data_IF_175494449836
#
_entry.id   IF_175494449836
#
_cell.length_a   1.000
_cell.length_b   1.000
_cell.length_c   1.000
_cell.angle_alpha   90.00
_cell.angle_beta   90.00
_cell.angle_gamma   90.00
#
_symmetry.space_group_name_H-M   'P 1'
#
loop_
_entity.id
_entity.type
_entity.pdbx_description
1 polymer ?
#
# COMPACT_ATOMS: atom_id res chain seq x y z
N UNK A 1 104.96 -95.32 -3.38
CA UNK A 1 103.99 -95.81 -3.57
C UNK A 1 103.28 -96.62 -2.47
N UNK A 2 101.97 -96.56 -2.30
CA UNK A 2 102.03 -96.99 -0.42
C UNK A 2 100.24 -97.90 -0.77
N UNK A 3 100.60 -98.59 0.13
CA UNK A 3 99.01 -99.42 0.45
C UNK A 3 98.33 -99.13 1.59
N UNK A 4 96.75 -99.67 0.73
CA UNK A 4 95.79 -99.73 1.60
C UNK A 4 95.77 -99.91 2.95
N UNK A 5 95.75 -99.29 4.32
CA UNK A 5 95.51 -100.79 5.22
C UNK A 5 94.21 -101.55 5.67
N UNK A 6 93.49 -100.97 5.02
CA UNK A 6 92.01 -101.78 5.28
C UNK A 6 91.65 -102.84 4.10
N UNK A 7 92.13 -102.69 2.84
CA UNK A 7 92.03 -103.78 1.78
C UNK A 7 93.52 -103.92 0.77
N UNK A 8 94.83 -103.38 0.91
CA UNK A 8 96.19 -103.62 0.64
C UNK A 8 96.42 -103.56 -0.78
N UNK A 9 95.33 -102.48 -1.28
CA UNK A 9 95.74 -102.51 -3.08
C UNK A 9 96.38 -101.35 -2.49
N UNK A 10 97.54 -101.12 -3.71
CA UNK A 10 98.63 -99.91 -4.09
C UNK A 10 98.20 -98.61 -4.24
N UNK A 11 98.32 -97.89 -4.13
CA UNK A 11 98.03 -96.48 -3.97
C UNK A 11 98.70 -95.50 -4.58
N UNK A 12 98.85 -94.20 -5.62
CA UNK A 12 99.51 -93.12 -5.69
C UNK A 12 99.95 -92.58 -5.51
N UNK A 13 99.30 -92.49 -4.00
CA UNK A 13 99.94 -91.34 -3.33
C UNK A 13 100.02 -91.97 -1.88
N UNK A 14 100.51 -91.61 -1.13
CA UNK A 14 100.55 -91.87 0.62
C UNK A 14 99.35 -91.72 1.74
N UNK A 15 98.22 -91.66 1.27
CA UNK A 15 96.98 -91.98 1.93
C UNK A 15 96.80 -92.93 1.99
N UNK A 16 96.59 -93.29 3.83
CA UNK A 16 96.57 -94.09 4.58
C UNK A 16 95.17 -95.42 3.90
N UNK A 17 94.13 -94.88 3.37
CA UNK A 17 93.01 -95.61 2.83
C UNK A 17 92.82 -94.78 1.96
N UNK A 18 91.96 -95.81 0.57
CA UNK A 18 91.78 -95.61 -0.36
C UNK A 18 90.51 -94.95 -0.90
N UNK A 19 89.65 -94.70 -1.85
CA UNK A 19 89.02 -93.30 -2.20
C UNK A 19 87.68 -94.20 -1.53
N UNK A 20 88.00 -96.17 -2.01
CA UNK A 20 86.58 -96.96 -1.54
C UNK A 20 86.34 -97.58 -0.03
N UNK A 21 87.28 -96.99 1.07
CA UNK A 21 87.76 -97.25 1.74
C UNK A 21 87.55 -96.26 3.27
N UNK A 22 87.29 -95.38 2.91
CA UNK A 22 87.16 -94.07 3.64
C UNK A 22 86.15 -93.92 4.65
N UNK A 23 86.26 -93.81 6.07
CA UNK A 23 84.97 -94.08 7.48
C UNK A 23 84.55 -92.58 6.64
N UNK A 24 83.26 -92.73 6.54
CA UNK A 24 81.85 -91.92 6.27
C UNK A 24 81.96 -90.97 8.01
N UNK A 25 81.99 -90.00 7.56
CA UNK A 25 81.97 -88.20 7.97
C UNK A 25 80.06 -88.58 8.20
N UNK A 26 79.44 -88.66 9.27
CA UNK A 26 78.56 -88.31 9.71
C UNK A 26 77.46 -86.92 9.16
N UNK A 27 77.07 -86.86 8.25
CA UNK A 27 76.16 -85.93 8.18
C UNK A 27 75.11 -85.66 9.14
N UNK A 28 75.09 -84.50 9.42
CA UNK A 28 73.89 -84.32 10.80
C UNK A 28 72.54 -84.35 10.31
N UNK A 29 71.61 -85.03 11.08
CA UNK A 29 70.37 -84.88 10.39
C UNK A 29 69.85 -83.69 10.46
N UNK A 30 68.62 -83.78 9.63
CA UNK A 30 67.79 -81.91 9.81
C UNK A 30 67.43 -81.99 11.14
N UNK A 31 66.52 -82.99 11.92
CA UNK A 31 66.52 -82.59 13.10
C UNK A 31 67.38 -81.97 14.23
N UNK A 32 68.33 -82.06 13.99
CA UNK A 32 69.58 -81.87 14.64
C UNK A 32 69.55 -79.89 14.37
N UNK A 33 69.49 -79.73 13.05
CA UNK A 33 69.62 -78.21 12.71
C UNK A 33 68.00 -77.51 13.24
N UNK A 34 67.43 -78.08 13.16
CA UNK A 34 66.04 -77.38 14.01
C UNK A 34 66.19 -77.17 15.30
N UNK A 35 67.16 -77.63 16.43
CA UNK A 35 67.17 -77.40 17.58
C UNK A 35 68.55 -76.52 17.91
N UNK A 36 69.15 -75.82 16.88
CA UNK A 36 70.11 -75.22 17.26
C UNK A 36 69.91 -73.41 17.50
N UNK A 37 70.51 -73.17 18.32
CA UNK A 37 70.34 -71.61 18.89
C UNK A 37 70.31 -70.33 17.58
N UNK A 38 70.77 -71.15 16.38
CA UNK A 38 71.03 -70.19 14.97
C UNK A 38 69.48 -69.98 14.49
N UNK A 39 68.68 -71.52 14.74
CA UNK A 39 67.42 -71.43 13.65
C UNK A 39 66.65 -70.70 14.95
N UNK A 40 66.68 -70.97 16.60
CA UNK A 40 65.55 -70.30 17.42
C UNK A 40 65.66 -68.75 17.16
N UNK A 41 67.25 -68.29 16.66
CA UNK A 41 67.23 -66.52 16.91
C UNK A 41 66.37 -65.82 15.26
N UNK A 42 66.98 -66.69 14.77
CA UNK A 42 66.37 -66.73 13.22
C UNK A 42 65.01 -66.59 12.58
N UNK A 43 64.01 -67.61 13.69
CA UNK A 43 62.95 -68.15 13.54
C UNK A 43 61.93 -66.70 14.37
N UNK A 44 62.63 -66.54 15.67
CA UNK A 44 62.07 -65.72 16.39
C UNK A 44 62.21 -63.76 15.71
N UNK A 45 63.41 -63.42 14.85
CA UNK A 45 63.53 -62.49 14.29
C UNK A 45 62.70 -62.51 12.94
N UNK A 46 62.08 -63.31 12.22
CA UNK A 46 61.58 -63.27 11.30
C UNK A 46 59.28 -63.66 11.97
N UNK A 47 59.18 -64.03 13.49
CA UNK A 47 58.17 -63.68 13.76
C UNK A 47 57.92 -62.09 14.48
N UNK A 48 59.04 -61.62 14.78
CA UNK A 48 59.16 -60.18 15.60
C UNK A 48 58.95 -59.32 14.36
N UNK A 49 59.49 -59.67 12.88
CA UNK A 49 59.42 -58.95 11.83
C UNK A 49 57.90 -58.92 11.06
N UNK A 50 57.26 -60.15 11.19
CA UNK A 50 56.05 -60.56 10.88
C UNK A 50 54.94 -59.63 11.77
N UNK A 51 55.47 -59.92 12.74
CA UNK A 51 54.14 -58.98 13.65
C UNK A 51 54.53 -57.22 13.43
N UNK A 52 55.80 -56.98 13.37
CA UNK A 52 55.49 -55.89 13.16
C UNK A 52 54.95 -54.79 11.97
N UNK A 53 55.06 -56.20 10.80
CA UNK A 53 54.56 -55.77 9.48
C UNK A 53 53.09 -55.84 9.76
N UNK A 54 52.28 -56.96 10.40
CA UNK A 54 51.12 -57.19 10.35
C UNK A 54 50.49 -56.10 11.61
N UNK A 55 50.97 -55.46 12.26
CA UNK A 55 50.31 -54.41 13.40
C UNK A 55 49.38 -53.37 12.39
N UNK A 56 50.38 -52.86 11.68
CA UNK A 56 50.49 -51.53 10.75
C UNK A 56 49.10 -51.86 9.32
N UNK A 57 48.67 -52.72 9.71
CA UNK A 57 47.36 -53.28 8.32
C UNK A 57 46.23 -53.54 8.55
N UNK A 58 45.31 -53.27 9.72
CA UNK A 58 44.17 -53.26 10.04
C UNK A 58 43.68 -51.88 10.38
N UNK A 59 43.76 -50.68 9.66
CA UNK A 59 42.83 -49.64 9.74
C UNK A 59 41.83 -50.16 9.04
N UNK A 60 40.47 -50.28 9.49
CA UNK A 60 39.09 -51.03 8.78
C UNK A 60 38.35 -49.67 8.06
N UNK A 61 39.60 -50.32 7.17
CA UNK A 61 38.80 -49.23 5.51
C UNK A 61 37.12 -49.62 5.60
N UNK A 62 36.51 -50.28 5.77
CA UNK A 62 35.02 -50.40 6.22
C UNK A 62 34.55 -49.84 6.81
N UNK A 63 34.86 -49.12 7.87
CA UNK A 63 34.92 -48.18 8.81
C UNK A 63 34.78 -46.77 8.30
N UNK A 64 35.82 -46.88 7.05
CA UNK A 64 36.26 -45.39 6.58
C UNK A 64 35.56 -45.32 5.92
N UNK A 65 34.89 -46.57 5.04
CA UNK A 65 34.21 -46.57 3.59
C UNK A 65 32.67 -46.08 3.82
N UNK A 66 32.55 -46.97 5.16
CA UNK A 66 30.83 -46.95 5.50
C UNK A 66 30.81 -45.19 5.98
N UNK A 67 31.53 -44.78 6.88
CA UNK A 67 31.80 -43.21 7.19
C UNK A 67 31.63 -42.26 5.75
N UNK A 68 32.38 -42.79 4.49
CA UNK A 68 32.53 -41.90 4.10
C UNK A 68 31.14 -41.59 3.04
N UNK A 69 30.97 -42.99 2.79
CA UNK A 69 29.54 -42.69 2.09
C UNK A 69 28.33 -42.64 2.36
N UNK A 70 28.39 -42.60 3.79
CA UNK A 70 26.98 -42.02 4.32
C UNK A 70 27.25 -40.67 4.82
N UNK A 71 28.26 -40.09 4.80
CA UNK A 71 29.06 -38.92 4.62
C UNK A 71 28.23 -38.37 3.42
N UNK A 72 28.57 -38.86 2.04
CA UNK A 72 28.23 -38.36 0.86
C UNK A 72 26.75 -38.56 0.98
N UNK A 73 25.85 -39.75 1.19
CA UNK A 73 24.56 -39.65 1.53
C UNK A 73 23.92 -38.33 1.93
N UNK A 74 24.85 -38.03 3.01
CA UNK A 74 23.94 -36.95 3.93
C UNK A 74 24.30 -35.27 3.03
N UNK A 75 25.71 -35.55 2.85
CA UNK A 75 26.12 -34.26 1.78
C UNK A 75 25.11 -34.36 0.48
N UNK A 76 24.89 -35.39 -0.01
CA UNK A 76 23.36 -35.11 -1.37
C UNK A 76 21.93 -34.91 -0.80
N UNK A 77 21.84 -36.03 0.24
CA UNK A 77 20.57 -35.01 0.61
C UNK A 77 20.38 -34.15 1.76
N UNK A 78 21.61 -33.29 1.96
CA UNK A 78 21.44 -32.18 2.04
C UNK A 78 21.80 -30.99 0.88
N UNK A 79 22.39 -31.60 -0.04
CA UNK A 79 22.17 -30.35 -1.26
C UNK A 79 21.05 -30.73 -1.89
N UNK A 80 20.32 -31.44 -2.14
CA UNK A 80 19.06 -31.82 -2.65
C UNK A 80 17.67 -30.61 -1.99
N UNK A 81 18.08 -31.35 -0.29
CA UNK A 81 17.30 -30.75 0.35
C UNK A 81 17.21 -29.14 0.24
N UNK A 82 18.56 -28.31 0.44
CA UNK A 82 19.43 -26.98 0.11
C UNK A 82 18.05 -26.57 -1.29
N UNK A 83 18.35 -27.45 -2.70
CA UNK A 83 17.85 -26.99 -3.78
C UNK A 83 16.58 -26.47 -3.62
N UNK A 84 15.68 -27.68 -2.66
CA UNK A 84 13.99 -27.69 -2.65
C UNK A 84 13.60 -26.16 -1.85
N UNK A 85 14.39 -26.15 -0.59
CA UNK A 85 14.70 -25.11 0.47
C UNK A 85 14.58 -23.51 -0.68
N UNK A 86 15.93 -23.72 -0.78
CA UNK A 86 15.89 -21.64 -1.98
C UNK A 86 14.87 -21.77 -2.95
N UNK A 87 14.21 -23.22 -3.91
CA UNK A 87 12.92 -23.11 -4.40
C UNK A 87 11.84 -22.69 -3.92
N UNK A 88 11.62 -23.34 -2.66
CA UNK A 88 10.32 -23.07 -2.29
C UNK A 88 10.28 -22.01 -1.32
N UNK A 89 11.41 -21.29 -0.82
CA UNK A 89 11.36 -20.15 -0.38
C UNK A 89 11.67 -18.76 -1.60
N UNK A 90 11.57 -19.19 -2.81
CA UNK A 90 12.19 -17.78 -3.74
C UNK A 90 10.99 -17.02 -4.15
N UNK A 91 10.73 -16.03 -4.73
CA UNK A 91 9.72 -15.07 -5.34
C UNK A 91 8.91 -15.54 -6.16
N UNK A 92 9.64 -16.26 -6.95
CA UNK A 92 8.54 -16.85 -7.72
C UNK A 92 7.55 -18.42 -7.43
N UNK A 93 7.99 -19.04 -6.26
CA UNK A 93 6.93 -20.08 -5.62
C UNK A 93 6.64 -19.34 -4.83
N UNK A 94 6.69 -17.86 -4.18
CA UNK A 94 5.64 -16.60 -3.19
C UNK A 94 3.93 -16.33 -4.02
N UNK A 95 4.79 -15.77 -5.72
CA UNK A 95 3.50 -15.63 -6.26
C UNK A 95 2.87 -16.69 -6.99
N UNK A 96 3.37 -18.22 -7.20
CA UNK A 96 2.75 -19.75 -7.54
C UNK A 96 1.66 -20.14 -6.42
N UNK A 97 2.46 -19.86 -5.24
CA UNK A 97 1.37 -20.15 -4.09
C UNK A 97 0.26 -18.81 -3.71
N UNK A 98 0.28 -17.33 -4.27
CA UNK A 98 -0.88 -16.92 -4.39
C UNK A 98 -1.51 -17.19 -5.44
N UNK A 99 -1.25 -17.95 -6.86
CA UNK A 99 -2.01 -17.81 -7.57
C UNK A 99 -2.68 -19.17 -7.06
N UNK A 100 -2.55 -19.95 -6.64
CA UNK A 100 -2.98 -21.34 -6.13
C UNK A 100 -3.83 -20.94 -4.50
N UNK A 101 -3.27 -19.93 -4.12
CA UNK A 101 -4.37 -19.72 -3.05
C UNK A 101 -5.47 -19.24 -3.44
N UNK A 102 -5.45 -17.87 -4.47
CA UNK A 102 -6.81 -17.34 -4.88
C UNK A 102 -7.57 -18.14 -5.91
N UNK A 103 -6.81 -18.93 -6.79
CA UNK A 103 -7.76 -20.44 -7.48
C UNK A 103 -8.55 -21.63 -6.79
N UNK A 104 -8.57 -21.64 -5.44
CA UNK A 104 -8.27 -22.60 -3.94
C UNK A 104 -9.32 -21.57 -3.14
N UNK A 105 -9.01 -20.53 -3.67
CA UNK A 105 -10.57 -19.84 -2.25
C UNK A 105 -9.58 -19.56 -1.16
N UNK A 106 -8.40 -20.07 -1.00
CA UNK A 106 -7.69 -20.33 -0.17
C UNK A 106 -7.37 -19.05 0.97
N UNK A 107 -8.47 -18.82 1.45
CA UNK A 107 -8.08 -17.39 2.36
C UNK A 107 -6.76 -17.15 3.36
N UNK A 108 -6.74 -18.46 4.53
CA UNK A 108 -5.68 -18.52 5.27
C UNK A 108 -4.65 -18.34 4.57
N UNK A 109 -4.39 -18.93 3.30
CA UNK A 109 -2.84 -19.04 2.62
C UNK A 109 -2.69 -17.86 2.28
N UNK A 110 -3.67 -16.81 1.70
CA UNK A 110 -3.52 -15.01 1.33
C UNK A 110 -2.90 -14.70 2.73
N UNK A 111 -3.59 -14.99 3.70
CA UNK A 111 -3.16 -13.98 5.09
C UNK A 111 -1.77 -14.07 4.94
N UNK A 112 -0.91 -15.33 5.03
CA UNK A 112 0.20 -15.69 5.37
C UNK A 112 1.28 -15.29 4.20
N UNK A 113 0.48 -14.99 3.15
CA UNK A 113 1.83 -14.35 1.82
C UNK A 113 1.50 -13.08 1.57
N UNK A 114 0.57 -12.36 1.98
CA UNK A 114 0.37 -10.96 2.07
C UNK A 114 0.68 -10.34 3.27
N UNK A 115 1.22 -9.18 2.61
CA UNK A 115 1.30 -8.07 3.78
C UNK A 115 0.71 -6.76 3.67
N UNK A 116 -0.01 -6.05 4.34
CA UNK A 116 -0.54 -5.64 4.24
C UNK A 116 0.05 -4.13 5.82
N UNK A 117 0.76 -2.96 5.13
CA UNK A 117 0.95 -1.98 6.59
C UNK A 117 0.39 -0.87 6.62
N UNK A 118 -0.78 -0.84 6.76
CA UNK A 118 -1.77 0.77 6.92
C UNK A 118 -2.51 0.36 8.22
N UNK A 119 -3.20 -1.08 8.78
CA UNK A 119 -3.39 -0.92 9.82
C UNK A 119 -2.66 -1.53 10.88
N UNK A 120 -2.72 -1.41 12.22
CA UNK A 120 -2.25 -2.04 13.19
C UNK A 120 -2.53 -3.52 13.05
N UNK A 121 -3.60 -4.24 12.75
CA UNK A 121 -4.40 -5.15 12.62
C UNK A 121 -3.39 -6.17 11.05
N UNK A 122 -2.80 -5.85 10.30
CA UNK A 122 -2.50 -6.47 8.90
C UNK A 122 -3.87 -7.17 8.13
N UNK A 123 -3.36 -7.55 7.09
CA UNK A 123 -3.90 -8.05 6.08
C UNK A 123 -4.71 -9.32 7.03
N UNK A 124 -6.00 -9.47 6.91
CA UNK A 124 -6.84 -10.15 7.64
C UNK A 124 -7.77 -11.45 6.62
N UNK A 125 -8.54 -12.20 7.37
CA UNK A 125 -9.27 -13.08 6.65
C UNK A 125 -10.63 -12.82 5.53
N UNK A 126 -10.87 -12.09 6.37
CA UNK A 126 -12.40 -11.19 5.51
C UNK A 126 -11.60 -10.15 4.14
N UNK A 127 -10.24 -9.58 4.55
CA UNK A 127 -10.05 -9.02 3.28
C UNK A 127 -9.60 -10.02 2.37
N UNK A 128 -9.06 -10.78 2.28
CA UNK A 128 -8.41 -12.05 2.03
C UNK A 128 -9.74 -12.31 1.15
N UNK A 129 -10.91 -12.56 1.89
CA UNK A 129 -12.03 -13.44 0.99
C UNK A 129 -12.64 -12.05 0.00
N UNK A 130 -12.54 -11.36 0.68
CA UNK A 130 -13.02 -9.86 -1.03
C UNK A 130 -12.16 -9.85 -1.87
N UNK A 131 -10.90 -9.77 -2.05
CA UNK A 131 -9.75 -9.95 -2.75
C UNK A 131 -10.25 -11.19 -4.02
N UNK A 132 -10.01 -12.22 -3.01
CA UNK A 132 -10.77 -13.88 -3.77
C UNK A 132 -11.78 -13.70 -4.68
N UNK A 133 -12.99 -13.25 -4.17
CA UNK A 133 -14.37 -12.55 -5.06
C UNK A 133 -13.84 -11.70 -5.94
N UNK A 134 -13.23 -10.94 -5.98
CA UNK A 134 -12.78 -9.84 -6.68
C UNK A 134 -12.36 -10.30 -7.98
N UNK A 135 -11.62 -11.12 -7.80
CA UNK A 135 -10.44 -12.02 -8.88
C UNK A 135 -10.83 -12.88 -9.31
N UNK A 136 -12.30 -13.76 -8.75
CA UNK A 136 -13.12 -14.63 -9.12
C UNK A 136 -13.87 -13.80 -10.28
N UNK A 137 -14.72 -12.83 -10.32
CA UNK A 137 -15.34 -12.11 -10.91
C UNK A 137 -14.77 -11.37 -11.89
N UNK A 138 -13.31 -11.30 -11.85
CA UNK A 138 -12.28 -10.55 -12.82
C UNK A 138 -11.84 -11.24 -12.98
N UNK A 139 -11.89 -12.25 -13.90
CA UNK A 139 -10.61 -13.18 -14.42
C UNK A 139 -9.67 -12.58 -15.60
N UNK A 140 -9.69 -11.61 -15.70
CA UNK A 140 -8.60 -10.62 -16.62
C UNK A 140 -8.16 -10.09 -15.96
N UNK A 141 -8.55 -9.08 -14.92
CA UNK A 141 -7.63 -9.07 -13.76
C UNK A 141 -6.29 -9.63 -12.54
N UNK A 142 -7.15 -10.91 -12.72
CA UNK A 142 -6.55 -11.55 -11.88
C UNK A 142 -5.09 -11.84 -12.93
N UNK A 143 -5.98 -12.40 -14.28
CA UNK A 143 -4.73 -12.62 -15.01
C UNK A 143 -3.28 -11.54 -14.88
N UNK A 144 -3.97 -10.12 -15.42
CA UNK A 144 -3.25 -9.39 -15.84
C UNK A 144 -2.05 -9.40 -14.38
N UNK A 145 -2.57 -9.20 -13.02
CA UNK A 145 -1.75 -9.11 -11.63
C UNK A 145 -0.90 -10.00 -11.75
N UNK A 146 -1.23 -11.33 -11.96
CA UNK A 146 -0.62 -12.53 -12.24
C UNK A 146 0.70 -12.38 -13.42
N UNK A 147 0.66 -11.61 -14.06
CA UNK A 147 1.58 -11.52 -14.97
C UNK A 147 2.37 -9.96 -14.55
N UNK A 148 1.98 -9.20 -14.30
CA UNK A 148 3.05 -8.39 -13.15
C UNK A 148 3.00 -8.88 -11.99
N UNK A 149 2.87 -9.30 -10.95
CA UNK A 149 3.76 -10.49 -10.17
C UNK A 149 5.10 -11.28 -10.24
N UNK A 150 4.72 -12.00 -11.49
CA UNK A 150 5.74 -12.47 -12.18
C UNK A 150 6.81 -11.84 -12.36
N UNK A 151 6.90 -10.79 -13.45
CA UNK A 151 8.03 -9.63 -13.74
C UNK A 151 8.23 -8.85 -12.40
N UNK A 152 8.11 -9.02 -11.81
CA UNK A 152 8.30 -8.26 -10.20
C UNK A 152 9.10 -9.40 -9.51
N UNK A 153 8.41 -10.68 -9.74
CA UNK A 153 9.30 -11.72 -9.26
C UNK A 153 10.74 -12.27 -10.15
N UNK A 154 10.91 -11.63 -11.32
CA UNK A 154 12.05 -11.75 -12.23
C UNK A 154 12.48 -10.80 -12.31
N UNK A 155 12.50 -9.87 -11.77
CA UNK A 155 13.44 -8.38 -10.83
C UNK A 155 13.10 -7.28 -12.41
N UNK A 156 12.01 -7.39 -12.81
CA UNK A 156 11.78 -6.05 -13.25
C UNK A 156 11.36 -5.11 -12.57
N UNK A 157 12.14 -3.80 -13.43
CA UNK A 157 11.27 -2.82 -12.32
C UNK A 157 10.20 -2.17 -11.79
N UNK A 158 9.89 -2.12 -10.72
CA UNK A 158 8.38 -1.71 -10.04
C UNK A 158 7.68 -1.19 -10.89
N UNK A 159 6.44 -0.85 -11.35
CA UNK A 159 5.87 0.14 -11.62
C UNK A 159 5.04 0.32 -10.38
N UNK A 160 4.90 1.78 -10.29
CA UNK A 160 4.69 2.55 -9.34
C UNK A 160 3.11 2.58 -9.73
N UNK A 161 2.30 2.36 -10.75
CA UNK A 161 0.88 2.12 -10.56
C UNK A 161 0.00 0.98 -10.53
N UNK A 162 1.26 -0.40 -9.88
CA UNK A 162 0.14 -1.41 -9.06
C UNK A 162 0.45 -0.96 -7.58
N UNK A 163 -0.80 -1.71 -7.55
CA UNK A 163 -0.98 -1.94 -5.81
C UNK A 163 -0.39 -3.21 -5.41
N UNK A 164 0.19 -4.47 -6.05
CA UNK A 164 0.89 -5.22 -5.54
C UNK A 164 2.43 -5.74 -5.96
N UNK A 165 2.85 -6.24 -5.07
CA UNK A 165 4.40 -6.31 -5.32
C UNK A 165 5.13 -7.08 -4.71
N UNK A 166 6.06 -7.97 -5.60
CA UNK A 166 7.09 -9.29 -4.74
C UNK A 166 7.78 -8.54 -3.50
N UNK A 167 7.48 -8.40 -2.05
CA UNK A 167 8.32 -8.05 -1.28
C UNK A 167 9.82 -8.49 -0.55
N UNK A 168 10.63 -8.37 -0.67
CA UNK A 168 11.79 -9.25 -0.02
C UNK A 168 11.99 -8.92 1.54
N UNK A 169 11.62 -9.51 2.17
CA UNK A 169 11.65 -9.42 3.80
C UNK A 169 12.82 -10.01 4.83
N UNK A 170 14.24 -10.11 3.81
CA UNK A 170 15.03 -10.92 4.23
C UNK A 170 15.43 -12.03 4.35
N UNK A 171 16.26 -13.09 4.87
CA UNK A 171 17.03 -14.26 5.50
C UNK A 171 15.54 -14.93 6.08
N UNK A 172 15.43 -15.87 5.96
CA UNK A 172 14.76 -17.07 6.56
C UNK A 172 15.80 -17.88 7.19
N UNK A 173 15.66 -18.09 8.24
CA UNK A 173 16.97 -19.06 9.19
C UNK A 173 18.17 -19.14 8.34
N UNK A 174 18.70 -17.67 8.71
CA UNK A 174 19.50 -17.20 8.16
C UNK A 174 20.15 -17.00 6.69
N UNK A 175 19.57 -18.29 5.93
CA UNK A 175 20.33 -19.16 5.07
C UNK A 175 19.23 -18.71 3.68
N UNK A 176 18.01 -18.58 3.23
CA UNK A 176 17.42 -18.70 2.91
C UNK A 176 16.15 -17.05 2.82
N UNK A 177 16.51 -16.82 1.22
CA UNK A 177 15.69 -15.48 1.24
C UNK A 177 14.18 -15.71 1.80
N UNK A 178 13.39 -14.78 2.02
CA UNK A 178 12.05 -14.97 3.01
C UNK A 178 10.87 -13.41 1.85
N UNK A 179 9.96 -13.90 1.23
CA UNK A 179 9.40 -13.19 0.37
C UNK A 179 7.89 -13.24 1.05
N UNK A 180 7.22 -11.82 0.16
CA UNK A 180 5.84 -11.53 0.76
C UNK A 180 5.37 -11.14 -0.50
N UNK A 181 4.27 -11.10 -0.61
CA UNK A 181 3.12 -9.92 -1.71
C UNK A 181 2.51 -8.72 -0.90
N UNK A 182 3.48 -7.27 -1.19
CA UNK A 182 3.05 -6.32 -0.18
C UNK A 182 1.70 -5.83 -1.73
N UNK A 183 0.50 -5.39 -0.34
CA UNK A 183 -0.39 -4.87 -1.11
C UNK A 183 -0.16 -3.21 -0.85
N UNK A 184 -0.50 -2.74 -1.65
CA UNK A 184 -0.48 -1.05 -1.00
C UNK A 184 -2.03 -0.42 -0.62
N UNK A 185 -2.08 0.25 0.16
CA UNK A 185 -3.26 0.81 0.89
C UNK A 185 -3.87 1.37 -0.58
N UNK A 186 -5.12 1.61 -0.89
CA UNK A 186 -6.07 2.18 -1.82
C UNK A 186 -6.91 3.84 -0.92
N UNK A 187 -7.28 4.23 -1.62
CA UNK A 187 -7.79 5.71 -0.83
C UNK A 187 -9.35 5.77 -1.19
N UNK A 188 -10.49 5.81 -0.45
CA UNK A 188 -11.75 6.48 -1.18
C UNK A 188 -11.57 7.68 -0.82
N UNK A 189 -12.16 8.40 -1.41
CA UNK A 189 -12.96 10.21 -1.51
C UNK A 189 -14.06 9.59 -1.40
N UNK A 190 -15.16 10.48 -0.09
CA UNK A 190 -16.50 10.58 -0.17
C UNK A 190 -16.73 12.25 -0.11
N UNK A 191 -17.75 12.55 -0.82
CA UNK A 191 -18.77 14.09 -0.75
C UNK A 191 -19.54 14.13 -0.93
N UNK A 192 -20.51 14.62 0.46
CA UNK A 192 -21.40 14.61 0.05
C UNK A 192 -22.12 16.46 0.52
N UNK A 193 -23.22 16.64 0.72
CA UNK A 193 -24.19 18.12 0.78
C UNK A 193 -24.54 17.81 2.28
N UNK A 194 -24.56 16.30 3.08
CA UNK A 194 -25.31 16.70 4.14
C UNK A 194 -24.53 16.33 5.28
N UNK A 195 -24.90 16.80 5.98
CA UNK A 195 -24.38 17.06 7.63
C UNK A 195 -24.44 16.02 8.32
N UNK A 196 -23.60 15.37 9.48
CA UNK A 196 -24.01 14.07 10.27
C UNK A 196 -23.83 13.01 9.86
N UNK A 197 -23.30 12.74 8.75
CA UNK A 197 -23.69 11.21 8.03
C UNK A 197 -22.81 10.59 8.78
N UNK A 198 -23.12 9.40 9.31
CA UNK A 198 -22.18 8.76 9.93
C UNK A 198 -22.04 7.05 8.04
N UNK A 199 -20.40 6.77 8.33
CA UNK A 199 -19.96 6.28 6.75
C UNK A 199 -19.73 4.87 7.59
N UNK A 200 -20.11 3.75 6.84
CA UNK A 200 -19.81 2.69 6.99
C UNK A 200 -18.89 1.74 5.56
N UNK A 201 -18.34 1.36 5.88
CA UNK A 201 -17.38 0.64 4.93
C UNK A 201 -17.38 -0.91 5.05
N UNK A 202 -18.06 -1.59 4.42
CA UNK A 202 -18.36 -3.13 4.64
C UNK A 202 -19.41 -3.51 5.50
N UNK A 203 -20.21 -2.43 6.02
CA UNK A 203 -20.41 -2.69 6.96
C UNK A 203 -19.95 -2.45 8.26
N UNK A 204 -18.92 -2.44 8.59
CA UNK A 204 -18.30 -1.66 9.43
C UNK A 204 -17.95 -0.06 9.67
N UNK A 205 -18.66 0.41 10.58
CA UNK A 205 -19.08 2.20 10.83
C UNK A 205 -17.19 2.53 11.10
N UNK A 206 -16.56 3.33 9.67
CA UNK A 206 -15.51 4.11 9.96
C UNK A 206 -15.34 5.61 9.83
N UNK A 207 -16.68 6.14 9.90
CA UNK A 207 -16.29 7.46 10.63
C UNK A 207 -18.27 8.14 10.78
N UNK A 208 -17.78 9.49 10.73
CA UNK A 208 -18.88 10.87 10.85
C UNK A 208 -18.39 11.35 9.96
N UNK A 209 -19.01 12.29 9.12
CA UNK A 209 -18.91 13.41 8.62
C UNK A 209 -19.96 14.54 8.69
N UNK A 210 -19.45 15.44 9.34
CA UNK A 210 -20.14 16.40 9.99
C UNK A 210 -20.36 17.71 8.80
N UNK A 211 -19.11 17.82 7.40
CA UNK A 211 -19.71 18.38 6.47
C UNK A 211 -18.80 17.93 5.68
N UNK A 212 -18.93 18.25 3.78
CA UNK A 212 -18.01 18.23 3.38
C UNK A 212 -17.76 16.72 2.59
N UNK A 213 -15.99 16.63 2.07
CA UNK A 213 -15.03 15.86 2.19
C UNK A 213 -14.75 14.73 3.28
N UNK A 214 -15.16 13.31 3.20
CA UNK A 214 -14.07 12.33 4.04
C UNK A 214 -12.92 11.83 2.96
N UNK A 215 -12.18 11.73 3.49
CA UNK A 215 -10.86 10.74 2.98
C UNK A 215 -10.49 9.38 3.94
N UNK A 216 -11.15 8.00 3.68
CA UNK A 216 -10.97 6.97 3.72
C UNK A 216 -9.79 6.44 3.42
N UNK A 217 -8.42 6.59 4.05
CA UNK A 217 -7.17 5.78 3.71
C UNK A 217 -7.10 4.53 4.47
N UNK A 218 -6.19 3.93 3.77
CA UNK A 218 -6.20 1.98 3.75
C UNK A 218 -6.68 1.29 3.82
N UNK A 219 -7.64 1.44 2.70
CA UNK A 219 -8.61 0.87 2.22
C UNK A 219 -7.93 -0.65 1.30
N UNK A 220 -7.59 -1.59 1.15
CA UNK A 220 -7.38 -2.70 0.88
C UNK A 220 -8.30 -2.67 -1.03
N UNK A 221 -7.44 -2.42 -1.64
CA UNK A 221 -7.54 -2.69 -3.46
C UNK A 221 -8.86 -3.48 -3.57
N UNK A 222 -10.17 -3.17 -4.34
CA UNK A 222 -10.94 -4.10 -4.55
C UNK A 222 -12.33 -3.39 -4.57
N UNK A 223 -13.16 -3.95 -4.75
CA UNK A 223 -14.82 -3.73 -4.34
C UNK A 223 -15.03 -3.92 -3.14
N UNK A 224 -15.87 -2.42 -2.40
CA UNK A 224 -16.19 -2.12 -1.16
C UNK A 224 -17.70 -1.76 -1.20
N UNK A 225 -18.58 -2.04 -0.52
CA UNK A 225 -19.62 -1.53 -0.23
C UNK A 225 -19.86 -0.46 1.04
N UNK A 226 -20.21 0.97 0.49
CA UNK A 226 -20.27 2.18 0.66
C UNK A 226 -21.99 2.63 1.47
N UNK A 227 -21.56 2.60 2.77
CA UNK A 227 -22.95 3.15 2.89
C UNK A 227 -22.79 4.78 3.64
N UNK A 228 -23.73 5.41 3.53
CA UNK A 228 -23.36 6.55 4.20
C UNK A 228 -25.23 6.60 5.16
N UNK A 229 -25.56 6.90 6.34
CA UNK A 229 -26.48 7.39 7.08
C UNK A 229 -26.55 8.08 7.88
N UNK A 230 -27.76 9.03 8.08
CA UNK A 230 -28.05 10.19 8.08
C UNK A 230 -29.69 9.97 8.83
N UNK A 231 -29.45 11.04 10.36
CA UNK A 231 -30.72 10.60 10.78
C UNK A 231 -31.06 12.66 10.76
N UNK A 232 -32.55 12.61 9.94
CA UNK A 232 -32.98 14.07 10.15
C UNK A 232 -34.48 14.00 10.89
N UNK A 233 -34.66 14.56 11.86
CA UNK A 233 -36.13 14.84 12.78
C UNK A 233 -36.08 13.44 13.33
N UNK A 234 -35.26 12.72 13.55
CA UNK A 234 -35.62 11.48 14.04
C UNK A 234 -35.96 10.01 13.04
N UNK A 235 -35.92 10.28 11.40
CA UNK A 235 -36.01 9.55 10.41
C UNK A 235 -34.74 9.26 9.95
N UNK A 236 -34.49 8.28 9.56
CA UNK A 236 -33.01 7.19 8.99
C UNK A 236 -33.14 7.37 7.76
N UNK A 237 -32.08 8.12 7.00
CA UNK A 237 -31.93 7.69 5.48
C UNK A 237 -31.09 7.36 5.14
N UNK A 238 -30.70 6.16 4.87
CA UNK A 238 -29.19 5.25 4.36
C UNK A 238 -29.00 5.70 2.54
N UNK A 239 -27.50 5.56 2.17
CA UNK A 239 -27.80 5.82 0.64
C UNK A 239 -26.33 4.68 0.21
N UNK A 240 -26.57 3.71 0.09
CA UNK A 240 -25.74 2.55 -0.47
C UNK A 240 -24.96 2.64 -1.86
N UNK A 241 -23.73 2.45 -2.19
CA UNK A 241 -22.37 2.63 -3.24
C UNK A 241 -21.57 1.60 -2.76
N UNK A 242 -21.55 1.34 -3.89
CA UNK A 242 -20.30 -0.22 -4.67
C UNK A 242 -19.20 0.93 -5.23
N UNK A 243 -18.04 0.89 -4.53
CA UNK A 243 -16.88 1.41 -4.89
C UNK A 243 -15.80 0.53 -5.25
N UNK A 244 -15.18 0.93 -6.40
CA UNK A 244 -13.69 -0.37 -6.88
C UNK A 244 -12.87 1.04 -6.71
N UNK A 245 -12.13 0.17 -5.77
CA UNK A 245 -10.57 0.99 -6.17
C UNK A 245 -9.80 0.72 -6.88
N UNK A 246 -9.95 -0.39 -7.84
CA UNK A 246 -9.21 -0.43 -9.56
C UNK A 246 -9.26 0.46 -10.05
N UNK A 247 -10.41 0.93 -10.15
CA UNK A 247 -11.02 2.13 -11.10
C UNK A 247 -11.06 3.36 -10.45
N UNK A 248 -11.10 3.49 -9.17
CA UNK A 248 -11.23 4.92 -8.50
C UNK A 248 -10.72 5.84 -8.96
N UNK A 249 -10.74 6.84 -9.31
CA UNK A 249 -9.92 8.24 -10.15
C UNK A 249 -9.72 8.78 -8.90
N UNK A 250 -8.83 9.93 -8.83
CA UNK A 250 -8.44 11.21 -7.38
C UNK A 250 -9.32 11.65 -7.23
N UNK A 251 -10.87 11.57 -8.20
CA UNK A 251 -11.87 12.24 -7.51
C UNK A 251 -12.91 11.67 -6.75
N UNK A 252 -13.51 13.04 -5.95
CA UNK A 252 -14.45 12.52 -4.75
C UNK A 252 -15.56 11.97 -5.51
N UNK A 253 -15.89 10.69 -4.44
CA UNK A 253 -17.37 10.08 -5.26
C UNK A 253 -18.57 10.79 -4.23
N UNK A 254 -19.27 11.61 -5.05
CA UNK A 254 -20.44 11.72 -4.93
C UNK A 254 -21.62 10.76 -4.26
N UNK A 255 -21.91 11.27 -2.41
CA UNK A 255 -22.97 10.36 -2.17
C UNK A 255 -24.44 11.06 -1.96
N UNK A 256 -25.23 10.83 -2.77
CA UNK A 256 -26.43 11.59 -2.67
C UNK A 256 -28.14 10.61 -1.67
N UNK A 257 -28.59 11.64 -1.56
CA UNK A 257 -29.86 10.95 -0.60
C UNK A 257 -30.57 11.11 -1.18
N UNK A 258 -31.27 10.65 -2.46
CA UNK A 258 -32.21 10.67 -3.20
C UNK A 258 -33.63 10.66 -2.96
N UNK A 259 -33.65 10.33 -1.32
CA UNK A 259 -35.22 10.67 -0.79
C UNK A 259 -35.48 11.14 0.34
N UNK A 260 -34.90 12.63 0.31
CA UNK A 260 -35.22 13.25 1.42
C UNK A 260 -36.56 13.28 1.17
N UNK A 261 -37.94 13.45 1.84
CA UNK A 261 -38.81 13.87 1.40
C UNK A 261 -39.00 15.64 1.39
N UNK A 262 -39.83 16.52 0.92
CA UNK A 262 -39.50 17.64 1.12
C UNK A 262 -39.59 17.98 2.12
N UNK A 263 -40.08 17.66 3.26
CA UNK A 263 -40.50 17.77 4.63
C UNK A 263 -38.81 17.47 5.27
N UNK A 264 -38.00 16.39 4.81
CA UNK A 264 -36.79 16.61 5.42
C UNK A 264 -35.81 17.15 4.62
N UNK A 265 -35.67 17.31 3.71
CA UNK A 265 -34.81 18.46 2.36
C UNK A 265 -35.52 19.67 3.12
N UNK A 266 -36.50 19.87 3.81
CA UNK A 266 -36.36 21.70 4.49
C UNK A 266 -35.93 21.80 5.88
N UNK A 267 -36.09 20.48 6.43
CA UNK A 267 -35.22 20.55 8.06
C UNK A 267 -33.55 20.51 7.81
N UNK A 268 -33.22 19.88 6.52
CA UNK A 268 -31.43 19.78 6.36
C UNK A 268 -31.38 20.81 5.71
N UNK A 269 -32.20 21.89 5.30
CA UNK A 269 -32.02 23.19 4.92
C UNK A 269 -32.05 23.94 6.20
N UNK A 270 -32.96 23.95 6.86
CA UNK A 270 -33.41 24.73 8.17
C UNK A 270 -31.93 24.52 8.90
N UNK A 271 -31.35 23.52 8.95
CA UNK A 271 -30.42 23.01 10.03
C UNK A 271 -28.92 24.11 9.79
N UNK A 272 -28.81 24.01 8.46
CA UNK A 272 -27.78 24.60 7.67
C UNK A 272 -28.53 26.15 7.21
N UNK A 273 -29.39 26.94 7.55
CA UNK A 273 -29.87 28.19 6.57
C UNK A 273 -28.76 28.93 6.81
N UNK A 274 -28.57 29.25 7.85
CA UNK A 274 -27.78 30.40 8.50
C UNK A 274 -26.33 30.70 7.93
N UNK A 275 -25.83 29.43 7.75
CA UNK A 275 -24.27 29.31 7.16
C UNK A 275 -24.07 29.37 5.54
N UNK A 276 -25.48 28.99 5.04
CA UNK A 276 -25.04 28.45 3.83
C UNK A 276 -25.56 30.36 3.51
N UNK A 277 -26.84 31.13 3.87
CA UNK A 277 -27.31 32.14 3.50
C UNK A 277 -26.01 33.09 3.52
N UNK A 278 -25.08 33.04 5.31
CA UNK A 278 -24.22 33.99 5.35
C UNK A 278 -22.90 33.83 4.20
N UNK A 279 -22.50 32.32 3.86
CA UNK A 279 -21.82 31.94 2.72
C UNK A 279 -22.20 32.68 1.02
N UNK A 280 -23.29 32.66 1.20
CA UNK A 280 -23.83 33.14 -0.12
C UNK A 280 -23.79 34.84 -0.68
N UNK A 281 -24.04 35.53 0.92
CA UNK A 281 -23.72 36.98 0.52
C UNK A 281 -22.04 37.38 0.72
N UNK A 282 -21.29 36.34 1.41
CA UNK A 282 -19.38 36.56 1.47
C UNK A 282 -18.95 36.60 -0.16
N UNK A 283 -19.70 35.60 -0.25
CA UNK A 283 -18.93 35.16 -1.86
C UNK A 283 -19.49 36.20 -3.12
N UNK A 284 -20.76 36.39 -2.77
CA UNK A 284 -21.46 37.88 -3.60
C UNK A 284 -20.87 38.70 -3.34
N UNK A 285 -20.63 39.31 -2.19
CA UNK A 285 -19.75 40.49 -2.03
C UNK A 285 -18.16 40.64 -2.80
N UNK A 286 -17.16 39.38 -2.33
CA UNK A 286 -15.94 39.11 -2.79
C UNK A 286 -16.34 39.15 -4.50
N UNK A 287 -17.31 38.22 -5.39
CA UNK A 287 -17.70 38.21 -6.73
C UNK A 287 -17.73 39.66 -6.84
N UNK A 288 -18.53 40.59 -6.43
CA UNK A 288 -18.91 42.01 -6.91
C UNK A 288 -17.36 42.85 -7.03
N UNK A 289 -16.35 42.44 -6.21
CA UNK A 289 -14.96 43.02 -5.71
C UNK A 289 -14.14 43.14 -7.39
N UNK A 290 -14.31 41.78 -7.39
CA UNK A 290 -13.73 40.65 -8.35
C UNK A 290 -14.26 41.38 -9.73
N UNK A 291 -15.62 41.01 -10.12
CA UNK A 291 -16.32 41.42 -11.18
C UNK A 291 -15.68 43.04 -11.93
N UNK A 292 -15.63 43.96 -10.83
CA UNK A 292 -15.39 45.52 -11.06
C UNK A 292 -14.07 45.48 -10.65
N UNK A 293 -12.99 44.89 -10.65
CA UNK A 293 -11.69 44.90 -10.78
C UNK A 293 -10.79 44.37 -11.95
N UNK A 294 -11.47 43.35 -12.47
CA UNK A 294 -11.43 42.07 -13.58
C UNK A 294 -12.34 42.81 -15.05
N UNK A 295 -13.15 43.88 -14.74
CA UNK A 295 -14.63 44.58 -15.52
C UNK A 295 -14.75 43.10 -16.14
N UNK A 296 -15.36 42.09 -15.48
CA UNK A 296 -15.24 40.94 -15.98
C UNK A 296 -17.15 40.24 -15.33
N UNK A 297 -18.07 40.45 -15.94
CA UNK A 297 -19.33 40.44 -15.07
C UNK A 297 -19.63 38.85 -14.66
N UNK A 298 -19.35 37.60 -15.40
CA UNK A 298 -18.97 36.12 -15.38
C UNK A 298 -18.49 36.04 -13.70
N UNK A 299 -17.86 36.74 -13.28
CA UNK A 299 -17.16 36.67 -12.09
C UNK A 299 -18.00 36.50 -10.75
N UNK A 300 -19.71 36.82 -11.11
CA UNK A 300 -20.22 36.47 -10.16
C UNK A 300 -21.54 34.97 -10.93
N UNK A 301 -20.96 34.17 -9.43
CA UNK A 301 -21.74 33.12 -9.68
C UNK A 301 -23.13 32.83 -8.73
N UNK A 302 -23.04 33.24 -7.20
CA UNK A 302 -24.33 33.41 -6.52
C UNK A 302 -25.16 33.93 -7.24
N UNK A 303 -24.91 35.39 -7.53
CA UNK A 303 -25.85 36.28 -8.18
C UNK A 303 -26.37 36.53 -9.38
N UNK A 304 -27.50 36.33 -9.49
CA UNK A 304 -28.25 35.28 -10.58
C UNK A 304 -29.75 36.28 -10.54
N UNK A 305 -29.48 37.50 -10.90
CA UNK A 305 -30.63 38.66 -11.06
C UNK A 305 -30.47 39.40 -12.08
N UNK A 306 -31.16 38.93 -13.20
CA UNK A 306 -30.70 39.71 -14.26
C UNK A 306 -30.55 41.08 -14.18
N UNK A 307 -31.36 41.49 -13.68
CA UNK A 307 -31.75 43.19 -13.96
C UNK A 307 -30.42 44.11 -12.76
N UNK A 308 -29.91 43.31 -12.07
CA UNK A 308 -29.12 43.67 -11.54
C UNK A 308 -27.10 43.75 -12.09
N UNK A 309 -27.69 42.22 -13.08
CA UNK A 309 -26.06 41.74 -13.48
C UNK A 309 -25.96 42.95 -15.19
N UNK A 310 -27.53 42.80 -15.99
CA UNK A 310 -27.20 44.00 -16.73
C UNK A 310 -26.96 45.56 -15.98
N UNK A 311 -27.41 45.85 -14.75
CA UNK A 311 -26.96 47.02 -14.74
C UNK A 311 -25.14 47.09 -14.27
N UNK A 312 -24.90 46.16 -13.41
CA UNK A 312 -23.25 45.89 -13.04
C UNK A 312 -22.52 46.14 -14.55
N UNK A 313 -23.26 44.99 -15.60
CA UNK A 313 -22.30 45.12 -16.43
C UNK A 313 -22.30 46.18 -17.33
N UNK A 314 -23.53 47.71 -17.45
CA UNK A 314 -23.13 48.69 -18.15
C UNK A 314 -22.22 49.56 -17.28
N UNK A 315 -22.06 49.34 -15.94
CA UNK A 315 -21.62 50.35 -15.31
C UNK A 315 -19.86 49.93 -15.30
N UNK A 316 -19.64 48.14 -15.67
CA UNK A 316 -18.07 48.16 -15.97
C UNK A 316 -17.78 48.22 -17.52
N UNK A 317 -18.89 48.36 -18.20
CA UNK A 317 -18.49 49.44 -19.79
C UNK A 317 -18.16 50.96 -19.75
N UNK A 318 -18.91 51.27 -19.06
CA UNK A 318 -18.49 52.35 -18.67
C UNK A 318 -17.36 52.99 -18.31
N UNK A 319 -16.98 52.15 -16.94
CA UNK A 319 -15.71 52.59 -16.43
C UNK A 319 -14.47 52.50 -17.63
N UNK A 320 -14.94 51.13 -18.46
CA UNK A 320 -13.57 50.50 -19.42
C UNK A 320 -13.78 51.56 -20.22
N UNK A 321 -14.87 52.46 -20.90
CA UNK A 321 -15.07 53.44 -22.05
C UNK A 321 -13.94 54.92 -21.48
N UNK A 322 -14.30 55.07 -19.80
CA UNK A 322 -13.81 56.08 -19.46
C UNK A 322 -11.91 56.19 -19.06
N UNK A 323 -11.47 54.86 -18.82
CA UNK A 323 -10.16 54.39 -18.94
C UNK A 323 -9.98 54.56 -17.48
N UNK A 324 -10.89 54.30 -16.36
CA UNK A 324 -11.33 53.54 -15.13
C UNK A 324 -11.02 52.62 -14.90
N UNK A 325 -10.32 52.33 -13.59
CA UNK A 325 -10.10 51.27 -12.57
C UNK A 325 -10.83 51.28 -11.36
N UNK A 326 -10.80 49.70 -10.96
CA UNK A 326 -11.28 49.56 -9.62
C UNK A 326 -10.81 49.17 -8.87
N UNK A 327 -10.48 49.13 -7.85
CA UNK A 327 -9.93 48.51 -6.56
C UNK A 327 -11.34 48.58 -5.43
N UNK A 328 -11.21 47.35 -4.36
CA UNK A 328 -12.25 47.07 -3.67
C UNK A 328 -11.26 45.64 -2.65
N UNK A 329 -11.45 45.81 -1.12
CA UNK A 329 -11.70 45.45 -0.64
C UNK A 329 -12.68 45.39 0.45
N UNK A 330 -13.25 43.80 0.58
CA UNK A 330 -14.44 43.61 1.65
C UNK A 330 -13.74 44.01 3.45
N UNK A 331 -14.42 45.10 3.92
CA UNK A 331 -14.40 45.40 5.38
C UNK A 331 -14.81 44.52 6.52
N UNK A 332 -16.15 44.65 6.64
CA UNK A 332 -17.13 43.77 6.83
C UNK A 332 -18.45 44.11 7.24
N UNK A 333 -18.85 42.69 6.79
CA UNK A 333 -20.06 42.45 7.00
C UNK A 333 -21.33 42.29 7.78
N UNK A 334 -22.50 42.77 7.84
CA UNK A 334 -22.87 42.75 8.85
C UNK A 334 -24.46 42.21 8.43
N UNK A 335 -24.95 40.67 9.22
CA UNK A 335 -26.17 40.27 9.32
C UNK A 335 -27.18 40.30 10.04
N UNK A 336 -28.24 40.79 9.31
CA UNK A 336 -29.66 40.68 10.58
C UNK A 336 -30.39 39.13 10.31
N UNK A 337 -29.61 38.31 11.11
CA UNK A 337 -29.95 37.19 11.49
C UNK A 337 -31.35 36.72 11.80
N UNK A 338 -32.00 37.48 12.29
CA UNK A 338 -33.43 37.60 13.34
C UNK A 338 -34.29 37.58 11.79
N UNK A 339 -33.52 38.52 10.59
CA UNK A 339 -34.28 38.50 9.83
C UNK A 339 -34.48 37.33 8.33
N UNK A 340 -33.68 35.97 8.78
CA UNK A 340 -33.43 35.05 8.26
C UNK A 340 -35.43 33.90 8.29
N UNK A 341 -35.61 33.83 7.21
CA UNK A 341 -36.52 32.87 7.11
C UNK A 341 -36.49 31.89 6.14
N UNK A 342 -36.48 30.90 6.14
CA UNK A 342 -37.24 29.33 5.12
C UNK A 342 -38.20 29.50 4.78
N UNK A 343 -38.70 29.64 3.66
CA UNK A 343 -39.83 28.96 3.06
C UNK A 343 -39.95 28.42 2.11
N UNK A 344 -41.03 27.53 1.82
CA UNK A 344 -41.43 26.98 0.90
C UNK A 344 -42.62 27.51 0.00
N UNK A 345 -42.44 27.99 -1.63
CA UNK A 345 -43.39 28.42 -2.10
C UNK A 345 -44.47 27.50 -2.66
N UNK A 346 -45.17 27.44 -2.28
CA UNK A 346 -46.50 26.08 -2.57
C UNK A 346 -46.53 25.72 -4.30
N UNK A 347 -46.66 26.86 -4.81
CA UNK A 347 -46.57 26.97 -6.39
C UNK A 347 -45.41 26.21 -7.07
N UNK A 348 -44.25 26.81 -6.88
CA UNK A 348 -43.18 26.85 -7.69
C UNK A 348 -42.30 25.34 -7.27
N UNK A 349 -42.88 25.38 -5.81
CA UNK A 349 -42.10 23.96 -4.73
C UNK A 349 -40.58 24.33 -4.47
N UNK A 350 -40.53 25.81 -4.85
CA UNK A 350 -38.89 25.91 -4.22
C UNK A 350 -38.62 26.86 -3.09
N UNK A 351 -37.58 26.18 -2.07
CA UNK A 351 -36.80 26.73 -1.37
C UNK A 351 -36.55 27.98 -1.45
N UNK A 352 -37.06 29.37 -0.48
CA UNK A 352 -36.62 30.60 -0.87
C UNK A 352 -36.22 31.05 0.69
N UNK A 353 -35.43 32.05 0.57
CA UNK A 353 -34.82 32.93 1.74
C UNK A 353 -34.83 34.11 1.39
N UNK A 354 -34.62 35.33 3.03
CA UNK A 354 -34.42 36.66 2.52
C UNK A 354 -33.25 36.67 4.11
N UNK A 355 -32.67 37.95 3.75
CA UNK A 355 -31.57 38.23 4.67
C UNK A 355 -31.77 39.83 4.46
N UNK A 356 -31.60 40.70 5.47
CA UNK A 356 -31.11 42.03 5.53
C UNK A 356 -29.72 42.16 5.54
N UNK A 357 -28.90 42.35 4.84
CA UNK A 357 -27.38 42.54 5.31
C UNK A 357 -26.90 43.63 4.88
N UNK A 358 -25.96 44.28 5.51
CA UNK A 358 -24.71 45.68 5.60
C UNK A 358 -23.29 45.27 5.32
N UNK A 359 -22.91 45.83 4.36
CA UNK A 359 -21.13 45.31 4.40
C UNK A 359 -20.57 46.58 3.98
N UNK A 360 -19.78 46.52 4.22
CA UNK A 360 -18.31 47.79 4.35
C UNK A 360 -17.30 47.70 3.39
N UNK A 361 -17.50 48.54 2.47
CA UNK A 361 -16.23 48.28 1.17
C UNK A 361 -15.08 48.94 1.53
N UNK A 362 -14.04 49.23 1.47
CA UNK A 362 -13.01 50.13 1.09
C UNK A 362 -12.24 50.02 -0.12
N UNK A 363 -13.06 50.98 -1.22
CA UNK A 363 -13.34 50.97 -2.34
C UNK A 363 -12.42 52.25 -2.75
N UNK A 364 -12.14 52.08 -4.27
CA UNK A 364 -11.30 53.70 -4.85
C UNK A 364 -11.67 53.41 -6.56
N UNK A 365 -11.29 54.26 -7.34
CA UNK A 365 -10.87 54.34 -8.29
C UNK A 365 -9.71 55.13 -9.22
N UNK A 366 -9.04 54.71 -10.07
CA UNK A 366 -7.96 55.05 -10.63
C UNK A 366 -7.87 55.14 -12.10
N UNK A 367 -7.26 56.40 -12.70
CA UNK A 367 -7.08 56.14 -14.40
C UNK A 367 -6.36 55.79 -14.93
N UNK A 368 -6.27 55.00 -16.13
CA UNK A 368 -5.71 54.27 -17.01
C UNK A 368 -3.90 55.22 -17.22
N UNK A 369 -3.03 54.46 -16.34
CA UNK A 369 -1.62 54.65 -16.38
C UNK A 369 -1.32 55.34 -14.85
N UNK A 370 -2.05 55.66 -14.23
CA UNK A 370 -1.69 55.91 -12.64
C UNK A 370 -1.45 54.69 -11.85
N UNK A 371 -0.34 55.02 -11.36
CA UNK A 371 -0.08 53.59 -10.32
C UNK A 371 -1.66 53.69 -9.06
N UNK A 372 -1.93 52.12 -8.93
CA UNK A 372 -3.15 52.11 -8.27
C UNK A 372 -2.38 51.96 -6.78
N UNK A 373 -1.57 51.87 -6.15
CA UNK A 373 -1.08 52.83 -4.82
C UNK A 373 -1.56 53.86 -4.33
N UNK A 374 -1.78 54.89 -5.57
CA UNK A 374 -2.16 56.17 -4.85
C UNK A 374 -3.46 56.82 -5.18
N UNK A 375 -3.79 55.58 -5.26
CA UNK A 375 -5.71 55.41 -5.20
C UNK A 375 -6.37 56.14 -3.85
N UNK A 376 -6.96 56.73 -3.94
CA UNK A 376 -7.65 57.59 -2.86
C UNK A 376 -9.20 56.26 -2.59
N UNK A 377 -8.97 55.71 -1.58
CA UNK A 377 -10.12 55.01 -1.19
C UNK A 377 -10.93 55.69 -0.28
N UNK A 378 -12.22 54.64 -0.53
CA UNK A 378 -13.05 55.60 0.87
C UNK A 378 -13.98 54.21 1.58
N UNK A 379 -14.18 53.73 2.62
CA UNK A 379 -15.35 53.41 3.09
C UNK A 379 -15.90 53.61 3.25
N UNK A 380 -17.62 52.78 2.19
CA UNK A 380 -18.62 52.95 2.27
C UNK A 380 -19.61 52.03 2.55
N UNK A 381 -20.24 52.27 3.18
CA UNK A 381 -21.42 51.18 3.95
C UNK A 381 -22.99 51.10 2.69
N UNK A 382 -23.27 49.68 2.34
CA UNK A 382 -24.33 49.20 1.49
C UNK A 382 -24.63 48.68 2.39
N UNK A 383 -26.33 48.70 2.56
CA UNK A 383 -27.09 48.00 2.75
C UNK A 383 -28.35 47.42 2.10
N UNK A 384 -28.85 46.27 1.97
CA UNK A 384 -29.43 45.63 0.93
C UNK A 384 -30.53 44.46 2.01
N UNK A 385 -31.54 43.72 1.23
CA UNK A 385 -32.30 42.89 1.03
C UNK A 385 -32.31 42.10 0.24
N UNK A 386 -31.38 41.16 0.45
CA UNK A 386 -32.04 39.64 -0.56
C UNK A 386 -32.97 38.71 -0.54
N UNK A 387 -33.06 38.08 -1.44
CA UNK A 387 -34.37 37.17 -1.62
C UNK A 387 -33.25 36.12 -2.21
N UNK A 388 -33.34 34.84 -1.80
CA UNK A 388 -32.42 33.80 -2.23
C UNK A 388 -33.38 32.79 -2.48
N UNK A 389 -33.14 31.92 -3.31
CA UNK A 389 -33.72 30.52 -4.04
C UNK A 389 -32.59 29.27 -4.03
N UNK A 390 -33.32 28.02 -3.07
CA UNK A 390 -32.45 27.27 -3.24
C UNK A 390 -32.46 26.65 -4.60
N UNK A 391 -31.21 26.22 -5.71
CA UNK A 391 -31.16 25.73 -6.97
C UNK A 391 -30.34 24.24 -6.26
N UNK A 392 -31.69 23.15 -6.42
CA UNK A 392 -31.43 21.90 -6.27
C UNK A 392 -30.53 21.29 -7.08
N UNK A 393 -30.10 21.96 -8.59
CA UNK A 393 -29.54 21.29 -8.89
C UNK A 393 -27.82 21.66 -9.13
N UNK A 394 -27.68 22.46 -8.46
CA UNK A 394 -26.27 23.36 -7.99
C UNK A 394 -25.87 23.42 -6.69
N UNK A 395 -27.52 22.41 -5.97
CA UNK A 395 -27.11 22.06 -3.70
C UNK A 395 -26.20 23.58 -3.40
N UNK A 396 -27.25 24.49 -3.56
CA UNK A 396 -26.49 25.65 -3.39
C UNK A 396 -27.50 27.24 -3.30
N UNK A 397 -27.60 27.83 -2.63
CA UNK A 397 -28.65 28.84 -2.39
C UNK A 397 -28.09 29.96 -3.22
N UNK A 398 -28.79 30.42 -4.07
CA UNK A 398 -28.51 31.54 -5.25
C UNK A 398 -29.10 32.84 -4.91
N UNK A 399 -28.43 34.16 -4.90
CA UNK A 399 -29.80 35.39 -4.86
C UNK A 399 -30.15 36.03 -6.36
N UNK A 400 -31.52 36.06 -5.95
CA UNK A 400 -32.45 36.33 -7.22
C UNK A 400 -33.04 37.18 -7.04
N UNK A 401 -32.91 37.81 -6.08
CA UNK A 401 -33.02 39.37 -5.93
C UNK A 401 -32.31 40.41 -5.21
N UNK A 402 -31.77 41.30 -5.53
CA UNK A 402 -31.09 42.08 -4.30
C UNK A 402 -31.69 43.78 -4.63
N UNK A 403 -32.25 44.63 -3.31
CA UNK A 403 -32.78 45.82 -3.18
C UNK A 403 -32.06 46.47 -2.35
N UNK A 404 -31.27 47.66 -2.64
CA UNK A 404 -30.56 48.54 -1.44
C UNK A 404 -31.57 49.37 -0.87
N UNK A 405 -31.08 49.55 0.21
CA UNK A 405 -31.85 49.91 1.64
C UNK A 405 -31.49 51.17 2.09
N UNK A 406 -32.25 52.19 2.55
CA UNK A 406 -31.97 53.39 2.72
C UNK A 406 -30.83 52.92 4.34
N UNK A 407 -31.78 52.34 5.15
CA UNK A 407 -31.40 52.39 6.74
C UNK A 407 -31.46 50.40 7.01
N UNK A 408 -30.64 50.42 7.68
CA UNK A 408 -30.41 49.24 8.55
C UNK A 408 -31.06 49.56 10.03
N UNK A 409 -32.11 48.45 10.46
CA UNK A 409 -32.75 48.90 11.55
C UNK A 409 -33.30 47.45 12.12
N UNK A 410 -32.25 46.76 13.23
CA UNK A 410 -32.57 45.39 13.24
C UNK A 410 -32.24 44.90 14.37
N UNK A 411 -32.92 43.91 15.44
CA UNK A 411 -32.22 43.78 17.28
C UNK A 411 -31.37 42.28 16.98
N UNK A 412 -31.42 41.85 15.91
CA UNK A 412 -30.30 40.65 16.06
C UNK A 412 -29.20 40.56 15.19
N UNK A 413 -28.13 41.19 15.12
CA UNK A 413 -26.79 41.64 14.69
C UNK A 413 -25.86 40.80 14.58
N UNK A 414 -25.38 40.13 14.02
CA UNK A 414 -24.17 39.76 13.78
C UNK A 414 -22.93 40.00 12.73
N UNK A 415 -21.52 40.41 13.43
CA UNK A 415 -20.79 41.26 12.44
C UNK A 415 -19.60 40.34 12.36
N UNK A 416 -18.91 40.08 11.12
CA UNK A 416 -18.03 39.46 10.77
C UNK A 416 -16.80 40.61 9.83
N UNK A 417 -15.84 40.63 10.47
CA UNK A 417 -14.73 41.54 10.00
C UNK A 417 -13.72 41.07 9.31
N UNK A 418 -12.61 41.42 8.09
CA UNK A 418 -12.20 40.96 7.23
C UNK A 418 -10.62 42.18 7.47
N UNK A 419 -9.77 41.29 7.62
CA UNK A 419 -8.03 42.20 7.54
C UNK A 419 -7.50 42.94 6.68
#
# INVERSE_FOLDING_TARGET
>A
MGECQSCGKSTVSSQTYCDDCQPNQKVKQPADFARSDEWLNASRYYEEYQDEQNSYKKRNWRKIFVSLVTLLLLLGFSATGWAYLTKITSAKHTVQEFEKAVKKSDAERLVQLVSFDHTSTGFNKTQANHMIDYFEQSPSEFVSMLGYLRASADGAEEDESQNMHVHHLGAKWLLFDQYKIKLDPAEINIQTSQQNVNLYLNGDQVGELSEGRYELNGVTPGEHVVKGEVEVNGDRYDHIMSVNTYENTDDPIEMEFDELSPEVLQASLDERLEDDIKNAVENHVHEYVEAYEEKDINAFQVMKNDSYLQDTDASIQEMDELGKNFSGGVKAITYDVGSLELKRDEVSDLFTSSIVVSFVLDTGYYLDGDDPDNMLSNENTYSWHYEFTYDEDEKAWVITSGKPMAMFETDELEVKEFE
#
